data_IF_203416228943
#
_entry.id   IF_203416228943
#
_cell.length_a   1.000
_cell.length_b   1.000
_cell.length_c   1.000
_cell.angle_alpha   90.00
_cell.angle_beta   90.00
_cell.angle_gamma   90.00
#
_symmetry.space_group_name_H-M   'P 1'
#
loop_
_entity.id
_entity.type
_entity.pdbx_description
1 polymer ?
#
# COMPACT_ATOMS: atom_id res chain seq x y z
N UNK A 1 27.53 17.77 9.86
CA UNK A 1 26.58 17.81 9.62
C UNK A 1 25.39 17.44 9.67
N UNK A 2 24.18 17.92 10.25
CA UNK A 2 23.05 16.90 10.84
C UNK A 2 22.36 16.67 9.36
N UNK A 3 22.35 14.97 8.96
CA UNK A 3 21.79 14.54 7.97
C UNK A 3 20.55 14.74 8.22
N UNK A 4 19.44 15.89 8.03
CA UNK A 4 17.92 15.49 8.45
C UNK A 4 17.34 14.31 7.76
N UNK A 5 17.32 13.62 8.48
CA UNK A 5 16.61 12.07 7.75
C UNK A 5 14.67 12.13 6.97
N UNK A 6 15.47 12.71 5.60
CA UNK A 6 14.19 12.82 5.26
C UNK A 6 13.77 11.87 4.91
N UNK A 7 12.24 11.56 5.36
CA UNK A 7 11.27 10.82 5.67
C UNK A 7 10.11 11.01 4.56
N UNK A 8 9.71 9.74 3.69
CA UNK A 8 8.46 9.80 3.06
C UNK A 8 6.84 10.07 3.55
N UNK A 9 6.03 11.00 3.34
CA UNK A 9 5.15 10.64 4.91
C UNK A 9 4.25 9.53 3.66
N UNK A 10 3.73 8.63 4.81
CA UNK A 10 2.86 7.60 4.72
C UNK A 10 1.10 8.12 5.11
N UNK A 11 0.03 8.03 4.33
CA UNK A 11 -1.24 8.11 4.22
C UNK A 11 -1.81 7.13 4.47
N UNK A 12 -2.60 6.78 5.52
CA UNK A 12 -3.10 5.78 6.18
C UNK A 12 -4.83 5.56 5.80
N UNK A 13 -5.45 6.78 5.54
CA UNK A 13 -6.85 7.23 5.46
C UNK A 13 -8.03 5.89 5.11
N UNK A 14 -7.38 5.38 3.67
CA UNK A 14 -8.62 4.47 3.29
C UNK A 14 -7.93 2.82 3.37
N UNK A 15 -7.14 2.95 4.73
CA UNK A 15 -7.04 1.67 5.15
C UNK A 15 -7.05 1.41 6.25
N UNK A 16 -7.20 2.48 7.44
CA UNK A 16 -7.10 2.74 8.88
C UNK A 16 -8.66 1.68 8.93
N UNK A 17 -9.65 1.82 8.71
CA UNK A 17 -10.58 0.68 9.01
C UNK A 17 -10.01 -0.70 9.09
N UNK A 18 -9.54 -1.17 7.96
CA UNK A 18 -9.13 -2.26 7.34
C UNK A 18 -7.89 -2.28 9.14
N UNK A 19 -6.63 -1.71 9.01
CA UNK A 19 -6.20 -1.76 10.33
C UNK A 19 -6.57 -2.11 11.80
N UNK A 20 -8.17 -1.58 11.81
CA UNK A 20 -8.28 -1.75 13.10
C UNK A 20 -9.58 -2.90 13.23
N UNK A 21 -9.14 -3.86 12.22
CA UNK A 21 -9.87 -5.54 12.51
C UNK A 21 -8.79 -6.05 12.47
N UNK A 22 -7.48 -6.18 12.57
CA UNK A 22 -6.22 -7.03 12.24
C UNK A 22 -5.84 -7.07 14.30
N UNK A 23 -5.11 -8.03 14.44
CA UNK A 23 -4.29 -8.36 15.56
C UNK A 23 -3.30 -7.70 15.62
N UNK A 24 -2.59 -7.45 17.07
CA UNK A 24 -1.73 -6.98 17.55
C UNK A 24 0.02 -7.16 16.76
N UNK A 25 0.08 -8.09 16.17
CA UNK A 25 0.76 -9.25 15.78
C UNK A 25 1.30 -8.75 14.09
N UNK A 26 -0.25 -8.97 13.67
CA UNK A 26 -0.45 -8.13 12.37
C UNK A 26 0.18 -7.09 12.36
N UNK A 27 -0.38 -6.47 13.00
CA UNK A 27 -0.03 -4.65 13.10
C UNK A 27 1.30 -4.05 13.26
N UNK A 28 1.93 -4.78 14.02
CA UNK A 28 3.34 -4.65 14.45
C UNK A 28 4.08 -5.19 13.11
N UNK A 29 3.74 -6.37 12.57
CA UNK A 29 4.53 -6.43 11.46
C UNK A 29 4.46 -5.53 10.08
N UNK A 30 3.10 -4.79 9.84
CA UNK A 30 2.56 -3.70 8.99
C UNK A 30 3.31 -2.98 9.23
N UNK A 31 3.55 -1.79 10.24
CA UNK A 31 4.22 -1.02 11.09
C UNK A 31 5.63 -1.03 10.56
N UNK A 32 6.39 -2.34 11.28
CA UNK A 32 7.30 -2.33 10.95
C UNK A 32 8.23 -2.29 9.15
N UNK A 33 7.61 -2.78 8.34
CA UNK A 33 7.43 -2.65 6.84
C UNK A 33 6.85 -1.16 6.31
N UNK A 34 6.24 -0.27 6.89
CA UNK A 34 6.10 0.70 6.52
C UNK A 34 7.10 1.88 6.98
N UNK A 35 7.51 1.73 7.97
CA UNK A 35 8.57 2.08 8.66
C UNK A 35 9.99 2.48 7.44
N UNK A 36 10.19 1.13 6.66
CA UNK A 36 11.10 0.97 5.81
C UNK A 36 10.66 1.26 4.36
N UNK A 37 9.86 1.54 4.62
CA UNK A 37 9.10 2.21 2.94
C UNK A 37 9.01 3.86 3.72
N UNK A 38 8.51 4.26 4.65
CA UNK A 38 9.42 5.63 4.95
C UNK A 38 10.15 6.67 4.92
N UNK A 39 11.05 5.88 5.43
CA UNK A 39 12.66 5.79 5.38
C UNK A 39 13.35 5.56 3.32
N UNK A 40 12.86 4.24 2.70
CA UNK A 40 13.91 4.30 1.70
C UNK A 40 12.47 4.87 0.52
N UNK A 41 11.38 5.00 0.57
CA UNK A 41 10.30 5.50 -0.15
C UNK A 41 10.20 4.89 -1.88
N UNK A 42 10.18 5.35 -3.03
CA UNK A 42 9.88 4.99 -4.46
C UNK A 42 10.93 3.94 -4.67
N UNK A 43 12.18 4.26 -4.11
CA UNK A 43 13.38 3.24 -4.26
C UNK A 43 13.30 1.57 -3.86
N UNK A 44 12.56 1.84 -2.79
CA UNK A 44 12.01 0.42 -2.03
C UNK A 44 11.27 -0.63 -3.11
N UNK A 45 12.10 -1.65 -3.13
CA UNK A 45 12.02 -2.84 -4.06
C UNK A 45 11.64 -3.88 -3.93
N UNK A 46 11.96 -4.87 -4.45
CA UNK A 46 11.40 -6.73 -3.36
C UNK A 46 13.00 -6.87 -2.28
N UNK A 47 12.63 -7.57 -1.29
CA UNK A 47 11.43 -8.31 -0.99
C UNK A 47 9.91 -7.84 -0.38
N UNK A 48 10.13 -6.65 -0.42
CA UNK A 48 9.19 -5.49 0.80
C UNK A 48 8.19 -5.31 -0.61
N UNK A 49 8.54 -4.49 -1.19
CA UNK A 49 7.59 -3.63 -2.10
C UNK A 49 7.28 -4.63 -3.86
N UNK A 50 6.88 -4.42 -4.59
CA UNK A 50 6.58 -5.08 -5.69
C UNK A 50 5.73 -4.15 -6.87
N UNK A 51 6.03 -3.62 -8.05
CA UNK A 51 4.70 -3.15 -9.42
C UNK A 51 3.72 -4.21 -9.33
N UNK A 52 2.65 -3.62 -9.16
CA UNK A 52 1.24 -4.45 -9.53
C UNK A 52 1.19 -4.18 -11.15
N UNK A 53 1.49 -5.69 -11.84
CA UNK A 53 1.02 -6.23 -13.36
C UNK A 53 -0.53 -5.82 -13.79
N UNK A 54 -1.56 -5.69 -14.74
CA UNK A 54 -2.76 -5.14 -15.34
C UNK A 54 -3.12 -3.58 -14.88
N UNK A 55 -2.39 -2.74 -13.59
CA UNK A 55 -3.10 -1.71 -13.62
C UNK A 55 -2.62 -0.78 -14.49
N UNK A 56 -3.95 0.28 -14.76
CA UNK A 56 -3.55 1.08 -15.89
C UNK A 56 -2.58 2.49 -15.14
N UNK A 57 -2.54 2.71 -13.88
CA UNK A 57 -1.40 3.30 -13.23
C UNK A 57 -0.02 2.76 -13.12
N UNK A 58 0.46 3.09 -13.81
CA UNK A 58 1.71 2.86 -14.58
C UNK A 58 2.55 2.60 -12.83
N UNK A 59 2.61 3.21 -11.61
CA UNK A 59 3.00 3.46 -10.32
C UNK A 59 2.35 2.90 -9.27
N UNK A 60 1.18 2.16 -9.87
CA UNK A 60 0.59 1.26 -8.32
C UNK A 60 1.58 -0.06 -8.39
N UNK A 61 2.13 0.14 -6.94
CA UNK A 61 3.15 -1.15 -6.02
C UNK A 61 2.01 -1.68 -5.08
N UNK A 62 2.46 -2.77 -4.43
CA UNK A 62 1.94 -3.51 -3.60
C UNK A 62 3.28 -3.91 -2.36
N UNK A 63 2.74 -3.51 -1.14
CA UNK A 63 3.88 -3.75 -0.24
C UNK A 63 2.96 -5.20 0.58
N UNK A 64 4.63 -6.03 0.89
CA UNK A 64 4.31 -7.23 0.98
C UNK A 64 4.74 -8.13 1.97
N UNK A 65 3.61 -7.98 2.98
CA UNK A 65 3.90 -8.51 4.34
C UNK A 65 3.85 -9.84 3.97
N UNK A 66 4.91 -10.44 4.95
CA UNK A 66 4.89 -12.18 4.85
C UNK A 66 5.10 -12.71 5.86
N UNK A 67 5.36 -12.05 7.29
CA UNK A 67 5.67 -12.74 8.55
C UNK A 67 4.76 -12.74 9.68
N UNK A 68 3.04 -12.63 9.11
CA UNK A 68 2.32 -12.56 10.12
C UNK A 68 1.27 -13.86 10.28
N UNK A 69 1.84 -14.69 10.97
CA UNK A 69 1.46 -16.13 11.25
C UNK A 69 0.62 -16.87 10.23
N UNK A 70 1.37 -16.83 9.14
CA UNK A 70 0.89 -17.52 7.86
C UNK A 70 0.01 -16.89 6.95
N UNK A 71 -0.41 -15.10 7.50
CA UNK A 71 -1.01 -14.79 6.48
C UNK A 71 -0.24 -13.96 5.35
N UNK A 72 -0.98 -13.81 4.11
CA UNK A 72 -0.48 -12.99 3.06
C UNK A 72 -1.07 -11.73 3.34
N UNK A 73 -0.23 -10.74 3.81
CA UNK A 73 -0.98 -9.71 3.35
C UNK A 73 -0.44 -8.60 2.42
N UNK A 74 -1.32 -7.96 1.65
CA UNK A 74 -0.90 -6.94 0.78
C UNK A 74 -1.54 -5.59 0.76
N UNK A 75 -1.04 -4.47 0.35
CA UNK A 75 -1.22 -3.89 0.25
C UNK A 75 -1.10 -2.52 -0.83
N UNK A 76 -2.13 -2.31 -1.48
CA UNK A 76 -2.19 -1.70 -2.78
C UNK A 76 -1.97 -0.15 -2.63
N UNK A 77 -0.70 0.82 -2.99
CA UNK A 77 -0.02 1.76 -2.96
C UNK A 77 0.34 2.46 -4.02
N UNK A 78 0.24 3.96 -3.73
CA UNK A 78 0.88 4.63 -5.06
C UNK A 78 1.66 5.97 -4.55
N UNK A 79 2.42 6.73 -5.01
CA UNK A 79 3.21 7.44 -4.76
C UNK A 79 2.42 8.58 -5.43
N UNK A 80 1.76 9.88 -4.62
CA UNK A 80 0.99 10.88 -4.94
C UNK A 80 1.62 11.76 -5.66
N UNK A 81 1.26 12.84 -6.13
CA UNK A 81 2.03 14.35 -6.62
C UNK A 81 2.99 14.95 -5.76
N UNK A 82 2.18 14.83 -4.47
CA UNK A 82 3.11 15.42 -3.26
C UNK A 82 4.63 14.10 -3.02
N UNK A 83 4.72 13.16 -3.05
CA UNK A 83 5.51 12.05 -3.15
C UNK A 83 5.23 11.59 -1.92
N UNK A 84 3.62 11.45 -1.35
CA UNK A 84 3.33 10.61 -0.25
C UNK A 84 2.93 9.66 -0.46
N UNK A 85 3.52 8.69 0.25
CA UNK A 85 3.07 6.87 0.03
C UNK A 85 1.57 7.01 0.65
N UNK A 86 0.43 6.64 -0.49
CA UNK A 86 -0.63 6.41 -0.38
C UNK A 86 -1.30 4.83 0.22
N UNK A 87 -1.70 4.83 0.90
CA UNK A 87 -1.63 3.05 0.82
C UNK A 87 -3.83 3.70 0.38
N UNK A 88 -3.81 2.28 -0.70
CA UNK A 88 -5.05 2.32 -0.87
C UNK A 88 -6.40 1.28 -0.40
N UNK A 89 -5.29 0.12 -0.65
CA UNK A 89 -6.33 -1.12 -0.20
C UNK A 89 -5.60 -2.17 0.33
N UNK A 90 -5.68 -2.73 2.00
CA UNK A 90 -5.46 -3.76 2.24
C UNK A 90 -6.35 -4.71 2.34
N UNK A 91 -5.42 -6.28 2.06
CA UNK A 91 -6.58 -7.14 2.23
C UNK A 91 -5.14 -8.71 2.62
N UNK A 92 -5.75 -9.39 3.36
CA UNK A 92 -5.22 -10.83 3.54
C UNK A 92 -5.82 -11.99 2.50
N UNK A 93 -4.45 -12.04 2.06
CA UNK A 93 -4.81 -13.22 0.72
C UNK A 93 -4.81 -14.41 0.88
N UNK A 94 -4.22 -14.92 2.54
CA UNK A 94 -4.53 -16.01 2.88
C UNK A 94 -5.95 -16.43 2.50
N UNK A 95 -6.92 -16.00 3.41
CA UNK A 95 -8.24 -16.32 3.00
C UNK A 95 -8.96 -15.97 1.91
N UNK A 96 -8.17 -15.88 0.52
CA UNK A 96 -8.37 -16.00 -0.93
C UNK A 96 -8.10 -17.81 -1.56
N UNK A 97 -7.18 -18.41 -0.54
CA UNK A 97 -6.99 -19.92 -0.36
C UNK A 97 -6.15 -20.01 -1.70
N UNK A 98 -5.09 -20.43 -1.29
CA UNK A 98 -3.90 -20.99 -2.31
C UNK A 98 -3.88 -21.33 -3.52
N UNK A 99 -5.04 -21.18 -4.49
CA UNK A 99 -4.74 -21.29 -5.61
C UNK A 99 -4.46 -20.23 -6.50
N UNK A 100 -3.44 -20.16 -7.28
CA UNK A 100 -2.89 -19.32 -8.34
C UNK A 100 -4.67 -18.92 -9.23
N UNK A 101 -5.01 -19.51 -9.13
CA UNK A 101 -6.08 -18.39 -10.06
C UNK A 101 -7.29 -18.07 -9.09
N UNK A 102 -7.44 -18.10 -7.65
CA UNK A 102 -8.14 -17.07 -6.87
C UNK A 102 -7.09 -15.72 -6.55
N UNK A 103 -5.99 -16.11 -6.72
CA UNK A 103 -4.68 -15.08 -6.52
C UNK A 103 -4.90 -13.54 -7.70
N UNK A 104 -5.48 -14.43 -9.06
CA UNK A 104 -5.51 -13.54 -9.90
C UNK A 104 -6.71 -12.85 -9.66
N UNK A 105 -8.04 -13.56 -9.57
CA UNK A 105 -9.27 -13.23 -9.15
C UNK A 105 -9.22 -11.74 -7.83
N UNK A 106 -8.38 -11.66 -6.79
CA UNK A 106 -7.99 -10.77 -5.50
C UNK A 106 -7.98 -10.06 -6.43
N UNK A 107 -6.33 -10.00 -7.55
CA UNK A 107 -6.15 -8.83 -8.09
C UNK A 107 -7.04 -7.64 -9.52
N UNK A 108 -7.62 -8.97 -9.72
CA UNK A 108 -9.09 -8.33 -10.67
C UNK A 108 -9.63 -7.37 -10.12
N UNK A 109 -10.35 -7.78 -9.16
CA UNK A 109 -11.16 -6.85 -7.94
C UNK A 109 -10.82 -5.79 -6.91
N UNK A 110 -9.56 -5.86 -6.87
CA UNK A 110 -8.61 -4.94 -6.10
C UNK A 110 -8.00 -3.69 -6.88
N UNK A 111 -7.46 -4.05 -7.92
CA UNK A 111 -6.78 -3.26 -8.99
C UNK A 111 -7.63 -1.61 -9.10
N UNK A 112 -8.49 -2.44 -9.72
CA UNK A 112 -9.43 -1.28 -10.32
C UNK A 112 -9.85 -0.26 -9.16
N UNK A 113 -10.14 -0.71 -7.51
CA UNK A 113 -11.01 0.00 -6.96
C UNK A 113 -9.73 0.64 -6.66
N UNK A 114 -8.61 0.20 -5.77
CA UNK A 114 -7.45 0.75 -5.68
C UNK A 114 -6.88 2.06 -6.60
N UNK A 115 -7.10 1.92 -8.13
CA UNK A 115 -7.08 2.83 -9.03
C UNK A 115 -8.19 4.25 -9.04
N UNK A 116 -9.53 3.92 -8.69
CA UNK A 116 -10.54 4.42 -8.50
C UNK A 116 -10.27 5.43 -7.19
N UNK A 117 -10.29 4.60 -6.02
CA UNK A 117 -9.11 5.39 -4.76
C UNK A 117 -8.57 6.47 -4.93
N UNK A 118 -7.12 6.44 -5.63
CA UNK A 118 -6.04 7.36 -6.23
C UNK A 118 -6.87 8.24 -6.95
N UNK A 119 -7.51 8.27 -8.13
CA UNK A 119 -7.84 9.25 -8.91
C UNK A 119 -8.80 10.19 -8.12
N UNK A 120 -9.37 9.24 -7.23
CA UNK A 120 -10.24 10.69 -6.04
C UNK A 120 -9.21 11.17 -5.19
N UNK A 121 -8.38 10.74 -4.50
CA UNK A 121 -7.37 10.83 -3.84
C UNK A 121 -6.68 12.16 -4.51
N UNK A 122 -6.32 12.09 -5.64
CA UNK A 122 -5.65 13.03 -6.63
C UNK A 122 -6.27 14.41 -6.94
N UNK A 123 -7.88 14.18 -7.17
CA UNK A 123 -8.78 15.05 -7.33
C UNK A 123 -9.05 15.92 -5.71
N UNK A 124 -8.63 15.23 -4.95
CA UNK A 124 -8.93 16.07 -3.63
C UNK A 124 -7.60 17.22 -3.62
N UNK A 125 -6.69 16.83 -3.41
CA UNK A 125 -5.00 17.24 -3.09
C UNK A 125 -4.96 18.76 -4.23
N UNK A 126 -5.77 18.52 -5.63
CA UNK A 126 -5.64 19.59 -6.54
C UNK A 126 -6.35 20.52 -5.82
N UNK A 127 -7.91 20.27 -5.42
CA UNK A 127 -8.84 21.32 -5.12
C UNK A 127 -7.79 22.56 -3.84
N UNK A 128 -7.28 21.30 -2.84
CA UNK A 128 -6.58 21.56 -1.75
C UNK A 128 -5.60 22.49 -2.00
N UNK A 129 -4.65 22.48 -2.86
CA UNK A 129 -3.51 22.91 -3.84
C UNK A 129 -3.57 24.62 -4.22
N UNK A 130 -4.89 24.45 -4.15
CA UNK A 130 -5.51 26.48 -5.03
C UNK A 130 -6.18 26.79 -3.56
N UNK A 131 -4.94 27.69 -2.64
CA UNK A 131 -5.37 28.35 -2.47
C UNK A 131 -4.02 29.61 -1.83
#
# INVERSE_FOLDING_TARGET
MSNQLHRYRIVLDYIEPWLDEQDEATLKQIYADLLVLEKEGPSLGRPLVDRVKGSKLHHLKELRVTSCGGQVIRILFAFDPKRQAVLLLAGDKSRAGSSRAKWNGWYAINIPKAEQLYRRHVRRLDRDGTA
#
